data_IF_838387455566
#
_entry.id   IF_838387455566
#
_cell.length_a   1.000
_cell.length_b   1.000
_cell.length_c   1.000
_cell.angle_alpha   90.00
_cell.angle_beta   90.00
_cell.angle_gamma   90.00
#
_symmetry.space_group_name_H-M   'P 1'
#
loop_
_entity.id
_entity.type
_entity.pdbx_description
1 polymer ?
#
# COMPACT_ATOMS: atom_id res chain seq x y z
N UNK A 1 13.26 -12.87 3.19
CA UNK A 1 13.45 -12.16 2.32
C UNK A 1 12.99 -12.60 1.01
N UNK A 2 11.64 -12.99 1.07
CA UNK A 2 10.82 -12.61 -0.02
C UNK A 2 10.84 -11.80 -1.09
N UNK A 3 11.67 -11.20 -1.91
CA UNK A 3 11.15 -10.13 -2.56
C UNK A 3 9.96 -9.96 -3.63
N UNK A 4 8.98 -9.80 -3.79
CA UNK A 4 7.51 -9.92 -3.99
C UNK A 4 7.72 -9.41 -5.43
N UNK A 5 8.60 -9.76 -6.34
CA UNK A 5 8.69 -9.49 -7.42
C UNK A 5 7.47 -9.82 -8.34
N UNK A 6 6.46 -9.02 -9.12
CA UNK A 6 5.31 -9.37 -10.29
C UNK A 6 6.59 -9.16 -11.25
N UNK A 7 5.57 -10.47 -12.11
CA UNK A 7 5.74 -10.57 -13.72
C UNK A 7 5.48 -10.12 -14.84
N UNK A 8 5.70 -9.12 -15.64
CA UNK A 8 5.40 -8.95 -17.17
C UNK A 8 6.23 -8.79 -18.08
N UNK A 9 5.86 -10.21 -18.89
CA UNK A 9 6.43 -10.51 -19.89
C UNK A 9 8.48 -11.16 -19.27
N UNK A 10 9.56 -10.89 -19.40
CA UNK A 10 10.78 -11.58 -19.03
C UNK A 10 10.69 -10.49 -17.78
N UNK A 11 10.09 -9.42 -17.43
CA UNK A 11 10.89 -8.42 -16.30
C UNK A 11 9.89 -9.09 -14.91
N UNK A 12 10.83 -8.85 -14.09
CA UNK A 12 10.86 -9.12 -12.50
C UNK A 12 10.78 -7.31 -12.12
N UNK A 13 9.76 -7.04 -11.23
CA UNK A 13 9.52 -5.73 -10.74
C UNK A 13 8.64 -5.63 -9.72
N UNK A 14 8.58 -4.41 -9.04
CA UNK A 14 7.95 -4.44 -7.73
C UNK A 14 6.03 -3.94 -8.02
N UNK A 15 4.93 -5.08 -7.57
CA UNK A 15 3.69 -4.65 -7.78
C UNK A 15 3.29 -2.98 -8.26
N UNK A 16 4.04 -2.22 -7.51
CA UNK A 16 3.37 -0.86 -7.82
C UNK A 16 4.84 0.17 -8.67
N UNK A 17 5.85 -0.64 -9.67
CA UNK A 17 6.87 -0.64 -10.43
C UNK A 17 5.81 -0.82 -11.86
N UNK A 18 4.69 -0.83 -12.15
CA UNK A 18 4.48 -1.12 -13.17
C UNK A 18 3.23 -0.06 -13.53
N UNK A 19 2.83 0.70 -14.63
CA UNK A 19 1.40 1.81 -14.90
C UNK A 19 1.53 1.51 -16.40
N UNK A 20 0.61 1.00 -16.99
CA UNK A 20 -0.45 1.14 -18.32
C UNK A 20 -0.78 2.15 -18.95
N UNK A 21 0.00 2.52 -19.92
CA UNK A 21 -0.24 4.06 -20.65
C UNK A 21 -1.06 3.27 -21.77
N UNK A 22 -2.10 4.49 -21.54
CA UNK A 22 -3.38 4.37 -23.19
C UNK A 22 -3.35 5.69 -23.63
N UNK A 23 -3.47 5.68 -25.06
CA UNK A 23 -3.48 6.87 -25.95
C UNK A 23 -4.80 6.72 -26.88
N UNK A 24 -5.59 7.56 -26.47
CA UNK A 24 -6.43 7.29 -27.70
C UNK A 24 -6.59 7.86 -29.20
N UNK A 25 -7.26 6.83 -30.06
CA UNK A 25 -6.84 6.55 -31.23
C UNK A 25 -8.02 6.64 -31.65
N UNK A 26 -9.33 7.23 -31.23
CA UNK A 26 -10.99 7.05 -31.83
C UNK A 26 -11.30 5.91 -32.46
N UNK A 27 -10.62 4.93 -32.01
CA UNK A 27 -11.53 3.30 -31.97
C UNK A 27 -10.47 2.35 -30.91
N UNK A 28 -9.75 1.70 -30.89
CA UNK A 28 -9.38 0.69 -30.11
C UNK A 28 -8.08 1.68 -29.84
N UNK A 29 -7.97 1.91 -28.41
CA UNK A 29 -7.00 2.71 -28.02
C UNK A 29 -5.18 1.98 -27.99
N UNK A 30 -4.10 3.00 -28.39
CA UNK A 30 -3.10 2.34 -28.52
C UNK A 30 -2.45 2.49 -26.87
N UNK A 31 -1.74 0.90 -26.84
CA UNK A 31 -1.39 0.37 -25.11
C UNK A 31 0.21 0.32 -25.25
N UNK A 32 0.20 0.72 -23.85
CA UNK A 32 2.00 0.33 -23.45
C UNK A 32 2.01 0.18 -22.42
N UNK A 33 2.92 -0.72 -21.76
CA UNK A 33 3.06 -0.85 -20.29
C UNK A 33 4.60 -0.29 -20.34
N UNK A 34 4.68 0.22 -19.45
CA UNK A 34 5.87 0.79 -18.44
C UNK A 34 6.70 0.24 -17.34
N UNK A 35 7.52 0.08 -16.78
CA UNK A 35 7.82 -0.76 -15.59
C UNK A 35 9.36 -0.31 -15.03
N UNK A 36 9.45 -0.12 -13.60
CA UNK A 36 11.47 -0.56 -13.66
C UNK A 36 10.89 -1.47 -12.95
N UNK A 37 12.48 -2.18 -13.94
CA UNK A 37 12.83 -3.88 -13.80
C UNK A 37 13.72 -3.88 -12.81
N UNK A 38 13.44 -5.08 -11.31
CA UNK A 38 14.59 -5.42 -10.70
C UNK A 38 15.55 -6.42 -11.39
N UNK A 39 14.80 -7.49 -12.08
CA UNK A 39 15.86 -8.33 -12.99
C UNK A 39 14.62 -8.76 -14.45
N UNK A 40 15.75 -9.41 -14.88
CA UNK A 40 14.90 -10.34 -16.11
C UNK A 40 15.30 -11.62 -16.05
N UNK A 41 13.85 -12.62 -15.95
CA UNK A 41 14.04 -13.98 -15.79
C UNK A 41 13.91 -14.67 -17.31
N UNK A 42 15.24 -15.31 -17.93
CA UNK A 42 15.48 -16.06 -19.01
C UNK A 42 16.08 -17.63 -18.37
N UNK A 43 16.39 -17.33 -17.55
CA UNK A 43 16.99 -18.82 -16.55
C UNK A 43 17.40 -18.77 -15.53
N UNK A 44 18.12 -17.52 -15.32
CA UNK A 44 18.72 -17.30 -13.04
C UNK A 44 17.90 -16.05 -13.95
N UNK A 45 17.86 -15.28 -12.12
CA UNK A 45 17.09 -13.85 -12.68
C UNK A 45 18.48 -12.92 -12.39
N UNK A 46 18.82 -12.03 -14.00
CA UNK A 46 19.89 -11.26 -14.24
C UNK A 46 19.13 -9.74 -14.14
N UNK A 47 19.92 -9.12 -12.73
CA UNK A 47 20.02 -8.08 -12.24
C UNK A 47 20.86 -6.72 -13.09
N UNK A 48 21.34 -7.32 -14.10
CA UNK A 48 22.30 -6.45 -14.69
C UNK A 48 21.50 -5.96 -15.86
N UNK A 49 20.23 -6.28 -15.91
CA UNK A 49 19.13 -5.65 -16.97
C UNK A 49 17.74 -4.72 -15.98
N UNK A 50 18.82 -4.87 -15.33
CA UNK A 50 17.32 -3.41 -14.22
C UNK A 50 17.17 -2.17 -15.34
N UNK A 51 16.34 -1.36 -14.44
CA UNK A 51 16.09 0.38 -15.38
C UNK A 51 14.69 0.42 -15.70
N UNK A 52 14.29 1.11 -16.35
CA UNK A 52 13.06 1.62 -17.27
C UNK A 52 12.99 1.08 -17.67
N UNK A 53 11.44 -0.06 -18.38
CA UNK A 53 11.11 -0.54 -19.96
C UNK A 53 9.70 0.13 -20.19
N UNK A 54 9.97 -0.18 -21.46
CA UNK A 54 8.95 0.21 -21.77
C UNK A 54 8.44 -1.19 -23.21
N UNK A 55 7.32 -1.68 -22.48
CA UNK A 55 6.56 -2.18 -23.94
C UNK A 55 5.41 -1.85 -25.05
N UNK A 56 5.36 -2.34 -25.78
CA UNK A 56 4.38 -2.35 -26.81
C UNK A 56 3.36 -3.53 -26.46
N UNK A 57 1.77 -3.23 -25.98
CA UNK A 57 1.32 -4.34 -25.65
C UNK A 57 0.40 -4.86 -27.22
N UNK A 58 0.29 -3.97 -28.11
CA UNK A 58 -0.63 -4.11 -29.16
C UNK A 58 0.53 -4.77 -29.96
N UNK A 59 2.01 -4.28 -30.29
CA UNK A 59 2.96 -5.25 -30.77
C UNK A 59 3.41 -6.59 -30.07
N UNK A 60 2.90 -6.56 -29.02
CA UNK A 60 4.19 -7.44 -27.64
C UNK A 60 5.33 -7.46 -27.79
N UNK A 61 5.88 -6.17 -28.16
CA UNK A 61 7.85 -5.99 -28.28
C UNK A 61 7.92 -4.71 -27.66
N UNK A 62 9.03 -5.31 -26.80
CA UNK A 62 10.33 -4.19 -26.23
C UNK A 62 10.39 -3.14 -27.09
N UNK A 63 9.43 -1.96 -26.86
CA UNK A 63 9.79 -0.53 -27.22
C UNK A 63 11.46 0.15 -26.76
N UNK A 64 12.05 -0.22 -25.73
CA UNK A 64 13.08 -0.31 -25.04
C UNK A 64 13.02 -0.65 -23.96
N UNK A 65 14.33 -0.87 -23.60
CA UNK A 65 15.02 -1.42 -22.07
C UNK A 65 16.19 -1.32 -21.55
N UNK A 66 16.00 -1.23 -20.23
CA UNK A 66 17.55 -0.58 -19.41
C UNK A 66 17.53 1.16 -19.24
N UNK A 67 16.54 1.93 -19.77
CA UNK A 67 16.61 3.54 -19.57
C UNK A 67 17.07 3.60 -18.06
N UNK A 68 18.20 3.90 -18.01
CA UNK A 68 18.47 4.67 -16.78
C UNK A 68 19.31 3.32 -15.19
N UNK A 69 20.09 2.20 -16.15
CA UNK A 69 20.51 1.37 -16.03
C UNK A 69 20.99 1.48 -14.74
N UNK A 70 21.83 2.51 -15.02
CA UNK A 70 23.25 3.13 -14.21
C UNK A 70 23.37 4.21 -13.08
N UNK A 71 22.00 4.59 -13.37
CA UNK A 71 21.57 5.81 -12.68
C UNK A 71 19.99 5.23 -11.46
N UNK A 72 20.21 4.08 -10.56
CA UNK A 72 19.29 3.41 -10.21
C UNK A 72 18.31 5.21 -9.26
N UNK A 73 18.79 5.71 -8.69
CA UNK A 73 18.25 6.84 -7.81
C UNK A 73 17.29 8.32 -8.95
N UNK A 74 17.51 7.69 -10.35
CA UNK A 74 16.81 8.70 -10.77
C UNK A 74 15.90 8.11 -11.65
N UNK A 75 15.39 6.48 -11.52
CA UNK A 75 14.77 5.62 -12.06
C UNK A 75 13.17 6.04 -11.55
N UNK A 76 13.24 6.37 -10.26
CA UNK A 76 11.40 6.52 -9.98
C UNK A 76 11.00 8.11 -10.74
N UNK A 77 11.92 9.47 -10.63
CA UNK A 77 11.63 10.33 -10.84
C UNK A 77 11.29 10.56 -12.77
N UNK A 78 11.74 9.69 -13.49
CA UNK A 78 11.66 9.83 -14.73
C UNK A 78 10.58 8.15 -14.91
N UNK A 79 9.96 7.38 -14.03
CA UNK A 79 9.07 7.15 -14.05
C UNK A 79 8.03 7.29 -14.07
N UNK A 80 7.59 8.63 -13.51
CA UNK A 80 6.64 8.98 -13.28
C UNK A 80 6.59 9.89 -14.91
N UNK A 81 7.76 10.85 -14.92
CA UNK A 81 7.81 11.68 -15.86
C UNK A 81 7.35 11.12 -17.25
N UNK A 82 7.64 9.96 -17.76
CA UNK A 82 7.41 8.98 -18.23
C UNK A 82 5.95 8.91 -18.26
N UNK A 83 5.11 8.43 -17.52
CA UNK A 83 4.24 8.05 -16.87
C UNK A 83 3.03 9.27 -17.29
N UNK A 84 3.32 10.63 -16.89
CA UNK A 84 2.86 11.18 -17.36
C UNK A 84 2.42 11.68 -18.74
N UNK A 85 3.36 11.70 -20.11
CA UNK A 85 3.55 12.22 -21.02
C UNK A 85 2.18 11.97 -22.38
N UNK A 86 2.12 12.81 -22.66
CA UNK A 86 0.73 12.97 -23.96
C UNK A 86 1.50 12.15 -24.96
N UNK A 87 1.03 11.76 -26.33
CA UNK A 87 1.62 10.92 -27.24
C UNK A 87 2.75 11.52 -28.02
N UNK A 88 2.56 13.12 -28.30
CA UNK A 88 3.47 13.66 -29.08
C UNK A 88 5.50 13.62 -28.25
N UNK A 89 5.36 13.54 -26.61
CA UNK A 89 6.01 13.29 -25.76
C UNK A 89 6.48 12.41 -26.20
N UNK A 90 5.83 11.15 -25.65
CA UNK A 90 5.98 9.65 -25.52
C UNK A 90 6.35 9.32 -26.98
N UNK A 91 6.18 9.40 -27.93
CA UNK A 91 6.53 9.01 -29.06
C UNK A 91 7.53 9.52 -29.37
N UNK A 92 8.44 11.19 -28.85
CA UNK A 92 9.73 11.78 -29.56
C UNK A 92 10.79 10.70 -28.20
N UNK A 93 10.18 10.90 -27.23
CA UNK A 93 11.16 10.08 -26.12
C UNK A 93 11.60 8.91 -26.82
N UNK A 94 10.66 7.56 -27.15
CA UNK A 94 10.61 6.18 -27.49
C UNK A 94 11.84 6.56 -28.80
N UNK A 95 11.58 7.50 -30.00
CA UNK A 95 12.56 7.32 -30.92
C UNK A 95 13.41 7.92 -30.45
N UNK A 96 14.04 9.22 -29.57
CA UNK A 96 15.29 9.84 -29.53
C UNK A 96 15.98 8.94 -28.50
N UNK A 97 15.90 7.87 -27.84
CA UNK A 97 16.61 7.51 -27.32
C UNK A 97 17.40 5.69 -27.97
N UNK A 98 18.57 5.81 -26.89
CA UNK A 98 19.42 5.08 -28.05
C UNK A 98 19.56 3.40 -28.03
N UNK A 99 18.43 3.13 -27.19
CA UNK A 99 18.18 1.45 -27.01
C UNK A 99 16.99 1.27 -27.38
N UNK A 100 16.61 2.52 -28.54
CA UNK A 100 14.34 2.37 -29.20
C UNK A 100 14.74 1.02 -30.19
N UNK A 101 13.98 -0.26 -30.07
CA UNK A 101 14.03 -1.40 -30.68
C UNK A 101 12.57 -1.35 -31.64
N UNK A 102 11.57 -0.30 -30.96
CA UNK A 102 9.87 -0.97 -31.68
C UNK A 102 10.17 -0.69 -33.29
N UNK A 103 9.08 -1.61 -33.93
CA UNK A 103 9.10 -1.59 -35.24
C UNK A 103 7.48 -1.05 -35.20
N UNK A 104 6.79 -0.70 -34.27
CA UNK A 104 5.83 -0.14 -34.55
C UNK A 104 5.84 1.27 -35.59
N UNK A 105 4.87 1.22 -36.69
CA UNK A 105 4.97 2.08 -37.47
C UNK A 105 4.75 3.85 -37.09
N UNK A 106 3.79 3.65 -36.29
CA UNK A 106 3.85 5.24 -34.97
C UNK A 106 4.70 5.35 -34.60
N UNK A 107 5.51 4.55 -34.24
CA UNK A 107 6.67 4.98 -33.26
C UNK A 107 7.85 5.05 -34.15
N UNK A 108 7.91 4.38 -34.88
CA UNK A 108 9.38 4.40 -36.02
C UNK A 108 8.92 5.71 -37.01
N UNK A 109 7.77 6.07 -37.46
CA UNK A 109 7.81 7.19 -38.16
C UNK A 109 6.92 8.33 -37.63
N UNK A 110 7.49 9.54 -37.61
CA UNK A 110 6.16 10.55 -36.63
C UNK A 110 5.23 11.12 -37.17
N UNK A 111 4.06 10.50 -36.17
CA UNK A 111 2.41 10.50 -36.36
C UNK A 111 1.97 11.46 -34.92
N UNK A 112 1.24 12.17 -35.70
CA UNK A 112 0.71 13.55 -34.76
C UNK A 112 -0.61 12.53 -33.59
N UNK A 113 -0.74 11.46 -34.02
CA UNK A 113 -2.11 10.58 -33.47
C UNK A 113 -1.34 9.22 -33.30
N UNK A 114 -1.57 8.49 -32.15
CA UNK A 114 -1.05 6.89 -32.45
C UNK A 114 -2.12 6.48 -32.99
N UNK A 115 -1.52 5.31 -33.78
CA UNK A 115 -2.50 4.47 -34.81
C UNK A 115 -3.24 3.44 -34.04
N UNK A 116 -4.14 2.51 -34.43
CA UNK A 116 -5.35 2.02 -33.64
C UNK A 116 -4.57 0.81 -32.82
N UNK A 117 -4.64 0.59 -31.33
CA UNK A 117 -4.17 -0.56 -31.33
C UNK A 117 -5.30 -1.93 -31.51
N UNK A 118 -4.61 -3.16 -30.54
CA UNK A 118 -4.82 -4.29 -31.29
C UNK A 118 -6.05 -4.96 -30.03
N UNK A 119 -7.46 -4.84 -30.32
CA UNK A 119 -8.74 -5.39 -29.39
C UNK A 119 -8.22 -6.69 -29.30
N UNK A 120 -7.41 -7.67 -29.70
CA UNK A 120 -6.89 -9.00 -29.47
C UNK A 120 -6.10 -9.46 -28.51
N UNK A 121 -5.17 -8.60 -28.60
CA UNK A 121 -4.05 -8.39 -27.67
C UNK A 121 -4.64 -7.88 -25.91
N UNK A 122 -5.18 -6.82 -26.29
CA UNK A 122 -5.76 -5.93 -25.34
C UNK A 122 -6.58 -6.90 -24.62
N UNK A 123 -7.24 -7.77 -25.36
CA UNK A 123 -8.45 -9.13 -24.76
C UNK A 123 -7.91 -9.43 -23.39
N UNK A 124 -6.76 -9.84 -23.02
CA UNK A 124 -6.32 -10.25 -22.24
C UNK A 124 -5.49 -9.74 -20.89
N UNK A 125 -4.96 -8.60 -21.18
CA UNK A 125 -5.01 -7.53 -20.27
C UNK A 125 -5.98 -6.72 -19.39
N UNK A 126 -5.37 -6.51 -18.06
CA UNK A 126 -6.34 -5.26 -17.37
C UNK A 126 -6.73 -4.47 -17.67
N UNK A 127 -7.93 -3.35 -17.79
CA UNK A 127 -8.24 -2.48 -17.65
C UNK A 127 -7.14 -1.41 -17.89
N UNK A 128 -6.60 -0.27 -18.93
CA UNK A 128 -5.79 0.88 -18.37
C UNK A 128 -6.17 1.65 -17.69
N UNK A 129 -5.57 2.46 -16.99
CA UNK A 129 -6.01 3.97 -16.14
C UNK A 129 -5.84 4.73 -17.23
N UNK A 130 -6.91 5.27 -17.71
CA UNK A 130 -6.96 6.60 -18.31
C UNK A 130 -5.82 7.70 -18.71
N UNK A 131 -5.13 8.05 -19.07
CA UNK A 131 -4.23 9.14 -18.83
C UNK A 131 -4.78 10.83 -18.42
N UNK A 132 -5.66 11.01 -18.72
CA UNK A 132 -6.36 12.32 -18.35
C UNK A 132 -7.28 11.92 -16.88
N UNK A 133 -6.75 10.83 -16.47
CA UNK A 133 -6.90 10.20 -14.66
C UNK A 133 -5.53 10.48 -14.27
N UNK A 134 -4.57 10.68 -14.90
CA UNK A 134 -2.97 10.02 -14.25
C UNK A 134 -2.30 11.40 -14.51
N UNK A 135 -2.29 12.68 -14.87
CA UNK A 135 -1.81 13.85 -15.22
C UNK A 135 -1.92 14.30 -13.58
N UNK A 136 -1.02 14.72 -13.48
CA UNK A 136 -0.16 15.24 -11.69
C UNK A 136 -0.90 14.30 -10.69
N UNK A 137 -1.34 12.90 -11.01
CA UNK A 137 -1.66 11.84 -9.93
C UNK A 137 -0.30 10.91 -9.27
N UNK A 138 -0.56 11.30 -8.15
CA UNK A 138 0.57 10.57 -7.14
C UNK A 138 0.12 8.93 -6.98
N UNK A 139 -1.07 8.78 -6.93
CA UNK A 139 -1.45 7.04 -6.90
C UNK A 139 -1.24 6.49 -7.79
N UNK A 140 -0.74 4.81 -6.77
CA UNK A 140 -0.11 3.74 -8.41
C UNK A 140 -1.39 3.15 -9.01
N UNK A 141 -1.21 2.50 -9.67
CA UNK A 141 -2.87 2.03 -10.62
C UNK A 141 -3.33 0.80 -9.58
N UNK A 142 -2.92 -0.06 -8.68
CA UNK A 142 -3.01 -0.49 -7.56
C UNK A 142 -3.87 0.35 -6.82
N UNK A 143 -3.31 1.45 -6.23
CA UNK A 143 -4.30 2.42 -5.39
C UNK A 143 -5.87 2.96 -6.14
N UNK A 144 -5.96 2.96 -7.41
CA UNK A 144 -6.70 3.75 -8.30
C UNK A 144 -7.63 2.32 -8.25
N UNK A 145 -7.13 1.23 -8.38
CA UNK A 145 -7.68 -0.38 -8.51
C UNK A 145 -8.53 -0.61 -7.24
N UNK A 146 -7.80 -0.36 -6.28
CA UNK A 146 -8.55 -0.77 -4.63
C UNK A 146 -10.04 0.29 -4.17
N UNK A 147 -10.35 0.95 -5.04
CA UNK A 147 -11.75 1.73 -4.89
C UNK A 147 -13.16 1.03 -5.21
N UNK A 148 -12.86 -0.26 -4.94
CA UNK A 148 -14.64 -1.05 -5.66
C UNK A 148 -14.75 -2.10 -4.42
N UNK A 149 -14.22 -2.13 -2.86
CA UNK A 149 -14.83 -2.82 -1.93
C UNK A 149 -15.57 -2.40 -1.77
N UNK A 150 -16.70 -2.78 -1.30
CA UNK A 150 -17.96 -2.56 -0.02
C UNK A 150 -17.63 -2.26 1.34
N UNK A 151 -16.64 -3.32 1.93
CA UNK A 151 -16.01 -3.72 3.06
C UNK A 151 -14.32 -3.82 3.12
N UNK A 152 -14.43 -2.85 3.95
CA UNK A 152 -13.04 -2.87 4.83
C UNK A 152 -12.03 -2.60 4.34
N UNK A 153 -11.27 -2.22 2.80
CA UNK A 153 -9.99 -1.16 1.99
C UNK A 153 -10.17 -0.07 2.22
N UNK A 154 -8.87 0.41 2.69
CA UNK A 154 -8.62 1.92 2.37
C UNK A 154 -8.88 2.52 1.26
N UNK A 155 -10.12 4.03 1.54
CA UNK A 155 -9.94 4.88 0.48
C UNK A 155 -8.75 5.74 0.03
N UNK A 156 -8.56 5.65 -1.27
CA UNK A 156 -7.22 6.98 -1.73
C UNK A 156 -8.30 8.14 -2.82
N UNK A 157 -8.53 9.04 -2.54
CA UNK A 157 -8.91 9.67 -3.25
C UNK A 157 -7.74 10.26 -4.04
N UNK A 158 -7.94 10.74 -5.71
CA UNK A 158 -7.56 11.79 -6.65
C UNK A 158 -6.39 12.65 -5.85
N UNK A 159 -5.22 12.02 -5.69
CA UNK A 159 -3.98 13.35 -5.05
C UNK A 159 -3.13 13.32 -6.21
N UNK A 160 -2.40 14.81 -5.88
CA UNK A 160 -1.28 14.79 -6.56
C UNK A 160 -0.01 15.26 -5.39
N UNK A 161 1.44 15.41 -5.94
CA UNK A 161 2.22 15.68 -4.73
C UNK A 161 2.13 16.66 -4.30
N UNK A 162 1.84 18.18 -4.24
CA UNK A 162 1.90 18.90 -3.05
C UNK A 162 0.76 18.98 -2.02
N UNK A 163 -0.73 17.98 -2.49
CA UNK A 163 -1.65 17.65 -2.01
C UNK A 163 -1.06 16.61 -1.05
N UNK A 164 -0.94 15.44 -1.19
CA UNK A 164 -0.17 14.54 -0.88
C UNK A 164 1.01 15.06 0.61
N UNK A 165 1.85 15.86 0.09
CA UNK A 165 2.20 16.32 0.98
C UNK A 165 1.79 17.11 2.35
N UNK A 166 0.92 18.26 1.73
CA UNK A 166 -0.33 19.13 2.62
C UNK A 166 -0.98 18.17 3.56
N UNK A 167 -1.25 16.98 3.35
CA UNK A 167 -2.04 15.95 4.27
C UNK A 167 -1.33 15.61 5.20
N UNK A 168 0.38 15.17 4.40
CA UNK A 168 1.37 14.54 5.41
C UNK A 168 1.41 15.23 6.59
N UNK A 169 1.85 16.53 6.21
CA UNK A 169 2.12 17.91 7.23
C UNK A 169 0.97 17.96 7.74
N UNK A 170 -0.10 17.77 7.29
CA UNK A 170 -1.51 18.23 8.80
C UNK A 170 -1.64 17.23 9.85
N UNK A 171 -1.02 15.96 9.63
CA UNK A 171 -0.90 14.82 10.33
C UNK A 171 -0.82 15.46 11.96
N UNK A 172 -0.70 14.15 13.08
CA UNK A 172 -0.74 14.60 14.45
C UNK A 172 0.21 14.30 14.35
N UNK A 173 1.18 15.25 15.20
CA UNK A 173 2.54 14.86 15.95
C UNK A 173 3.17 15.32 17.16
N UNK A 174 3.24 13.78 17.80
CA UNK A 174 3.48 13.44 18.89
C UNK A 174 5.11 13.72 19.24
N UNK A 175 5.50 13.82 20.62
CA UNK A 175 6.89 13.55 20.91
C UNK A 175 7.42 12.47 20.95
N UNK A 176 8.57 11.95 20.37
CA UNK A 176 9.15 10.70 20.34
C UNK A 176 9.85 10.49 21.62
N UNK A 177 10.64 9.33 21.49
CA UNK A 177 11.38 8.88 22.98
C UNK A 177 12.87 9.98 23.24
N UNK A 178 13.38 10.93 22.37
CA UNK A 178 13.91 11.75 22.10
C UNK A 178 14.14 13.18 21.79
N UNK A 179 12.55 13.61 22.55
CA UNK A 179 11.78 15.37 22.33
C UNK A 179 11.35 15.70 20.88
N UNK A 180 11.81 14.95 20.10
CA UNK A 180 11.74 15.46 18.60
C UNK A 180 10.23 14.75 17.91
N UNK A 181 9.75 15.56 17.70
CA UNK A 181 8.20 15.08 16.79
C UNK A 181 8.55 13.94 16.08
N UNK A 182 7.34 13.40 15.95
CA UNK A 182 7.11 12.06 15.16
C UNK A 182 5.61 11.96 14.67
N UNK A 183 5.22 11.87 12.92
CA UNK A 183 3.79 11.31 12.92
C UNK A 183 3.10 10.54 13.45
N UNK A 184 2.00 11.11 13.96
CA UNK A 184 1.37 9.94 15.02
C UNK A 184 0.02 9.59 14.52
N UNK A 185 -0.74 8.59 15.16
CA UNK A 185 -2.17 7.93 15.26
C UNK A 185 -2.59 7.77 16.42
N UNK A 186 -3.11 8.58 17.03
CA UNK A 186 -4.23 8.60 17.86
C UNK A 186 -4.89 7.17 17.99
N UNK A 187 -5.05 6.25 19.05
CA UNK A 187 -5.74 5.06 19.39
C UNK A 187 -7.13 5.50 20.35
N UNK A 188 -7.89 5.04 19.49
CA UNK A 188 -8.89 5.94 20.63
C UNK A 188 -10.32 4.20 20.56
N UNK A 189 -10.44 3.92 21.70
CA UNK A 189 -11.36 2.58 21.90
C UNK A 189 -12.67 3.35 21.84
N UNK A 190 -14.35 3.27 21.92
CA UNK A 190 -15.19 3.59 22.16
C UNK A 190 -14.92 3.22 23.42
N UNK A 191 -15.91 4.44 24.48
CA UNK A 191 -16.14 4.23 25.78
C UNK A 191 -17.48 3.66 26.17
N UNK A 192 -18.04 3.04 25.26
CA UNK A 192 -19.34 1.75 25.51
C UNK A 192 -18.99 1.07 24.11
N UNK A 193 -17.88 0.34 24.10
CA UNK A 193 -17.88 -0.93 23.31
C UNK A 193 -18.22 -2.04 24.18
N UNK A 194 -18.63 -2.63 23.30
CA UNK A 194 -19.37 -4.07 23.94
C UNK A 194 -18.35 -4.88 24.61
N UNK A 195 -18.39 -5.24 25.85
CA UNK A 195 -17.83 -6.19 26.35
C UNK A 195 -18.36 -7.36 26.81
N UNK A 196 -19.49 -7.71 25.93
CA UNK A 196 -20.08 -9.19 25.94
C UNK A 196 -19.23 -10.59 25.48
N UNK A 197 -17.88 -10.19 25.14
CA UNK A 197 -17.34 -11.40 23.80
C UNK A 197 -18.09 -12.07 23.44
N UNK A 198 -19.76 -11.45 22.42
CA UNK A 198 -20.55 -12.54 21.93
C UNK A 198 -20.01 -11.80 20.03
N UNK A 199 -19.29 -10.46 20.12
CA UNK A 199 -18.77 -10.22 18.67
C UNK A 199 -17.69 -10.78 18.31
N UNK A 200 -17.66 -11.76 17.30
CA UNK A 200 -16.79 -12.58 16.98
C UNK A 200 -16.94 -13.91 15.90
N UNK A 201 -16.13 -14.88 16.01
CA UNK A 201 -16.00 -15.76 14.92
C UNK A 201 -16.52 -16.92 16.27
N UNK A 202 -15.93 -17.05 16.70
CA UNK A 202 -15.84 -17.65 17.93
C UNK A 202 -16.80 -18.31 18.58
N UNK A 203 -17.16 -19.46 18.90
CA UNK A 203 -18.56 -20.10 19.69
C UNK A 203 -18.69 -19.90 20.86
N UNK A 204 -19.16 -19.30 21.63
CA UNK A 204 -19.30 -18.85 23.34
C UNK A 204 -21.08 -19.13 24.32
N UNK A 205 -20.51 -19.82 25.07
CA UNK A 205 -22.20 -19.86 25.56
C UNK A 205 -22.62 -19.30 26.31
N UNK A 206 -23.52 -18.77 26.24
CA UNK A 206 -24.93 -17.82 26.61
C UNK A 206 -25.42 -17.87 28.17
N UNK A 207 -25.24 -19.39 28.67
CA UNK A 207 -25.22 -19.55 29.94
C UNK A 207 -24.81 -18.90 30.45
N UNK A 208 -23.38 -18.71 30.37
CA UNK A 208 -22.08 -18.39 31.27
C UNK A 208 -22.55 -16.33 31.09
N UNK A 209 -22.88 -16.11 30.23
CA UNK A 209 -22.90 -14.24 30.18
C UNK A 209 -22.97 -13.64 31.28
N UNK A 210 -23.76 -14.21 32.95
CA UNK A 210 -23.49 -13.94 33.74
C UNK A 210 -21.93 -13.91 34.48
N UNK A 211 -21.55 -14.95 34.41
CA UNK A 211 -20.44 -15.05 35.05
C UNK A 211 -19.27 -14.40 34.09
N UNK A 212 -19.12 -13.78 33.18
CA UNK A 212 -18.66 -13.45 32.29
C UNK A 212 -18.35 -12.15 32.62
N UNK A 213 -19.72 -11.27 32.81
CA UNK A 213 -20.05 -9.98 33.29
C UNK A 213 -19.29 -9.54 34.45
N UNK A 214 -19.40 -10.84 35.51
CA UNK A 214 -18.65 -10.89 36.57
C UNK A 214 -17.12 -10.29 36.51
N UNK A 215 -16.74 -11.42 35.92
CA UNK A 215 -15.42 -11.79 35.75
C UNK A 215 -14.50 -10.63 34.73
N UNK A 216 -15.02 -10.01 33.82
CA UNK A 216 -14.61 -8.96 33.61
C UNK A 216 -14.63 -7.74 34.13
N UNK A 217 -15.68 -7.61 35.35
CA UNK A 217 -15.96 -6.60 35.88
C UNK A 217 -14.41 -6.42 37.03
N UNK A 218 -14.25 -7.95 37.71
CA UNK A 218 -12.97 -8.45 38.85
C UNK A 218 -11.65 -8.29 38.42
N UNK A 219 -11.71 -8.66 36.71
CA UNK A 219 -10.37 -8.69 35.94
C UNK A 219 -9.71 -7.67 34.65
N UNK A 220 -10.00 -6.68 35.26
CA UNK A 220 -9.90 -5.22 34.36
C UNK A 220 -8.61 -5.41 33.19
N UNK A 221 -7.62 -6.31 33.55
CA UNK A 221 -6.71 -7.41 32.26
C UNK A 221 -6.63 -7.31 31.13
N UNK A 222 -7.97 -8.06 31.05
CA UNK A 222 -8.61 -8.77 30.42
C UNK A 222 -9.22 -7.55 29.04
N UNK A 223 -9.41 -6.79 29.34
CA UNK A 223 -9.69 -5.38 28.62
C UNK A 223 -8.75 -4.96 28.09
N UNK A 224 -7.56 -4.98 28.87
CA UNK A 224 -6.54 -4.14 28.13
C UNK A 224 -5.77 -5.22 27.38
N UNK A 225 -5.87 -6.80 27.78
CA UNK A 225 -5.25 -7.79 26.80
C UNK A 225 -6.21 -7.50 25.42
N UNK A 226 -7.14 -7.52 25.16
CA UNK A 226 -8.19 -6.89 24.41
C UNK A 226 -8.03 -6.34 23.28
N UNK A 227 -7.34 -4.73 24.04
CA UNK A 227 -7.35 -3.94 23.43
C UNK A 227 -5.56 -4.06 22.75
N UNK A 228 -4.70 -4.84 23.32
CA UNK A 228 -3.18 -4.83 23.05
C UNK A 228 -3.70 -6.02 21.36
N UNK A 229 -4.71 -6.86 21.94
CA UNK A 229 -5.07 -7.91 20.69
C UNK A 229 -5.37 -7.39 19.25
N UNK A 230 -6.24 -6.07 19.78
CA UNK A 230 -7.06 -5.59 18.70
C UNK A 230 -5.96 -4.79 17.65
N UNK A 231 -4.63 -4.44 18.63
CA UNK A 231 -3.72 -3.34 17.63
C UNK A 231 -2.67 -3.91 17.31
N UNK A 232 -2.22 -5.34 17.70
CA UNK A 232 -1.48 -6.54 17.08
C UNK A 232 -1.72 -6.34 14.96
N UNK A 233 -2.47 -6.34 14.71
CA UNK A 233 -2.79 -6.32 13.20
C UNK A 233 -1.77 -5.41 12.67
N UNK A 234 -1.90 -3.98 13.70
CA UNK A 234 -1.03 -2.90 12.79
C UNK A 234 -0.10 -2.51 13.58
N UNK A 235 0.42 -3.36 14.83
CA UNK A 235 1.77 -3.07 15.08
C UNK A 235 2.58 -4.47 14.78
N UNK A 236 2.06 -5.80 14.22
CA UNK A 236 2.89 -6.66 14.10
C UNK A 236 2.49 -7.66 12.74
N UNK A 237 1.09 -6.68 12.17
CA UNK A 237 0.73 -6.71 10.66
C UNK A 237 1.52 -6.02 9.93
N UNK A 238 1.42 -6.46 8.75
CA UNK A 238 2.11 -5.58 7.48
C UNK A 238 1.09 -4.31 7.43
N UNK A 239 1.43 -3.31 7.77
CA UNK A 239 0.71 -2.47 7.61
C UNK A 239 0.74 -1.52 5.94
N UNK A 240 0.26 -2.37 5.16
CA UNK A 240 0.52 -1.96 3.64
C UNK A 240 0.02 -0.75 3.21
N UNK A 241 1.16 -0.03 2.45
CA UNK A 241 0.79 1.18 1.84
C UNK A 241 -0.76 0.50 0.59
N UNK A 242 -1.63 0.47 0.79
CA UNK A 242 -2.81 -0.30 -0.37
C UNK A 242 -2.29 -1.51 -0.92
N UNK A 243 -2.02 -2.63 -0.10
CA UNK A 243 -1.82 -3.94 -0.57
C UNK A 243 -0.67 -4.49 -1.34
N UNK A 244 0.69 -3.31 -0.94
CA UNK A 244 1.97 -3.63 -1.30
C UNK A 244 2.71 -4.76 -0.35
N UNK A 245 3.22 -5.23 -0.50
CA UNK A 245 3.56 -6.15 0.53
C UNK A 245 4.97 -6.22 0.51
N UNK A 246 5.06 -5.17 0.62
CA UNK A 246 6.42 -4.41 1.54
C UNK A 246 6.26 -4.13 2.88
N UNK A 247 7.20 -5.57 3.23
CA UNK A 247 7.28 -6.02 4.71
C UNK A 247 8.30 -4.76 5.13
N UNK A 248 8.24 -3.97 6.56
CA UNK A 248 9.51 -3.78 6.80
C UNK A 248 10.08 -2.03 6.57
N UNK A 249 9.00 -1.72 5.47
CA UNK A 249 9.85 -0.14 5.62
C UNK A 249 9.05 0.50 6.19
N UNK A 250 7.64 1.07 6.86
CA UNK A 250 7.82 1.90 8.03
C UNK A 250 7.74 1.07 9.50
N UNK A 251 8.69 1.53 9.93
CA UNK A 251 8.32 1.06 11.60
C UNK A 251 7.35 2.25 12.36
N UNK A 252 6.54 1.59 13.37
CA UNK A 252 5.63 2.07 13.71
C UNK A 252 6.25 1.54 15.34
N UNK A 253 5.74 2.17 16.22
CA UNK A 253 5.74 2.10 17.69
C UNK A 253 4.78 2.57 18.78
N UNK A 254 4.46 1.97 19.51
CA UNK A 254 3.58 2.51 21.08
C UNK A 254 4.07 3.79 21.42
N UNK A 255 3.69 4.66 21.30
CA UNK A 255 4.09 6.15 22.62
C UNK A 255 4.37 5.12 23.87
N UNK A 256 5.94 5.97 23.94
CA UNK A 256 6.44 5.45 25.40
C UNK A 256 5.25 5.76 27.05
N UNK A 257 5.24 7.53 26.35
CA UNK A 257 4.22 8.16 27.55
C UNK A 257 3.19 7.68 28.04
N UNK A 258 2.70 6.54 27.84
CA UNK A 258 1.33 6.16 28.16
C UNK A 258 0.17 6.38 27.71
N UNK A 259 0.54 7.10 26.14
CA UNK A 259 -0.83 8.01 25.30
C UNK A 259 -1.02 6.66 24.53
N UNK A 260 -2.23 6.33 23.89
CA UNK A 260 -2.81 5.30 23.21
C UNK A 260 -2.61 6.08 21.84
N UNK A 261 -1.78 6.09 21.38
CA UNK A 261 -1.05 6.47 20.01
C UNK A 261 0.34 5.95 19.21
N UNK A 262 0.27 5.33 18.03
CA UNK A 262 1.25 5.02 17.20
C UNK A 262 2.16 5.85 16.65
N UNK A 263 3.40 5.61 16.43
CA UNK A 263 4.18 6.91 16.07
C UNK A 263 4.80 6.11 15.03
N UNK A 264 4.82 7.23 13.81
CA UNK A 264 5.83 6.85 12.40
C UNK A 264 7.57 6.57 13.41
N UNK A 265 8.33 5.40 13.53
CA UNK A 265 9.67 5.50 14.23
C UNK A 265 10.60 5.39 12.89
N UNK A 266 10.56 4.78 12.06
CA UNK A 266 11.23 4.78 11.05
C UNK A 266 10.48 4.55 9.89
N UNK A 267 12.14 4.65 8.33
CA UNK A 267 11.13 4.70 7.31
C UNK A 267 12.81 4.34 6.69
N UNK A 268 12.72 3.18 6.37
CA UNK A 268 13.79 2.58 4.94
C UNK A 268 14.87 2.42 6.16
N UNK A 269 14.33 1.86 7.58
CA UNK A 269 15.36 1.54 8.55
C UNK A 269 15.77 2.66 9.22
N UNK A 270 15.73 3.76 8.72
CA UNK A 270 16.55 5.25 9.50
C UNK A 270 15.28 5.79 10.45
N UNK A 271 15.49 6.42 11.18
CA UNK A 271 14.81 7.14 11.97
C UNK A 271 14.04 8.37 11.49
N UNK A 272 12.80 8.29 11.78
CA UNK A 272 12.27 9.52 11.29
C UNK A 272 11.95 10.18 12.32
N UNK A 273 12.22 11.87 12.41
CA UNK A 273 11.54 12.79 13.37
C UNK A 273 12.27 14.30 12.92
N UNK A 274 11.21 14.84 13.43
CA UNK A 274 11.73 16.66 13.35
C UNK A 274 11.42 17.60 14.12
N UNK A 275 12.05 18.21 14.50
CA UNK A 275 12.20 19.59 15.62
C UNK A 275 10.91 20.21 15.27
N UNK A 276 9.95 20.48 13.93
CA UNK A 276 8.83 21.41 14.14
C UNK A 276 8.13 20.72 12.87
N UNK A 277 6.87 20.87 12.30
CA UNK A 277 6.17 21.14 11.52
C UNK A 277 6.54 21.46 10.16
N UNK A 278 7.33 22.65 10.05
CA UNK A 278 7.96 22.88 8.83
C UNK A 278 9.20 22.58 8.46
N UNK A 279 10.07 21.72 9.44
CA UNK A 279 10.90 20.54 9.14
C UNK A 279 10.37 19.46 8.47
N UNK A 280 8.98 18.99 8.87
CA UNK A 280 8.54 17.65 8.17
C UNK A 280 7.83 18.38 6.79
N UNK A 281 7.78 19.21 6.27
CA UNK A 281 7.32 19.82 5.03
C UNK A 281 8.60 20.20 4.60
N UNK A 282 9.36 20.75 4.85
CA UNK A 282 10.84 20.44 4.59
C UNK A 282 11.42 18.77 3.61
N UNK A 283 11.18 18.08 4.68
CA UNK A 283 11.65 16.73 4.73
C UNK A 283 10.80 16.26 3.52
N UNK A 284 9.96 16.27 3.75
CA UNK A 284 8.78 15.68 2.51
C UNK A 284 8.82 16.28 1.30
N UNK A 285 9.25 17.40 1.02
CA UNK A 285 9.21 18.30 -0.24
C UNK A 285 10.45 17.63 -1.06
N UNK A 286 11.67 16.82 -0.47
CA UNK A 286 12.46 16.41 -0.59
C UNK A 286 12.75 15.17 -0.88
N UNK A 287 11.40 14.27 -0.68
CA UNK A 287 11.27 12.81 -0.75
C UNK A 287 10.76 12.71 -2.38
N UNK A 288 11.45 11.73 -2.83
CA UNK A 288 10.91 11.37 -4.34
C UNK A 288 9.14 10.97 -4.07
N UNK A 289 8.76 11.05 -5.31
CA UNK A 289 7.52 10.58 -5.63
C UNK A 289 6.72 9.47 -4.99
N UNK A 290 7.67 8.08 -5.60
CA UNK A 290 7.41 6.98 -4.59
C UNK A 290 7.11 7.09 -2.86
N UNK A 291 8.31 7.70 -2.80
CA UNK A 291 8.19 7.55 -1.03
C UNK A 291 7.28 8.63 -0.69
N UNK A 292 6.71 9.93 -1.84
CA UNK A 292 5.63 10.13 -0.80
C UNK A 292 4.00 9.91 -0.82
N UNK A 293 4.15 9.18 -2.20
CA UNK A 293 2.95 8.16 -2.55
C UNK A 293 2.90 6.73 -1.00
N UNK A 294 3.92 6.50 -1.13
CA UNK A 294 3.76 5.38 0.07
C UNK A 294 3.81 5.50 1.24
N UNK A 295 4.22 6.85 1.65
CA UNK A 295 3.98 7.72 2.85
C UNK A 295 2.46 8.25 3.19
N UNK A 296 2.12 8.58 2.27
CA UNK A 296 0.64 8.51 2.38
C UNK A 296 -0.59 8.14 2.03
N UNK A 297 -0.04 6.44 1.56
CA UNK A 297 -0.75 5.22 1.65
C UNK A 297 -0.67 4.58 2.63
N UNK A 298 0.33 4.61 3.74
CA UNK A 298 0.25 4.28 4.83
C UNK A 298 -0.67 4.85 5.74
N UNK A 299 -0.45 6.21 5.63
CA UNK A 299 -1.26 7.26 6.28
C UNK A 299 -2.70 6.94 6.46
N UNK A 300 -3.43 6.69 5.10
CA UNK A 300 -4.57 6.30 4.69
C UNK A 300 -4.94 5.01 4.90
N UNK A 301 -3.86 4.68 5.36
CA UNK A 301 -4.45 2.96 6.01
C UNK A 301 -4.42 2.87 7.34
N UNK A 302 -3.59 3.44 7.77
CA UNK A 302 -3.41 3.84 9.25
C UNK A 302 -4.80 4.53 9.60
N UNK A 303 -5.16 5.52 8.88
CA UNK A 303 -7.02 6.59 9.03
C UNK A 303 -7.92 5.49 9.12
N UNK A 304 -7.58 4.39 8.37
CA UNK A 304 -8.98 3.96 8.39
C UNK A 304 -8.71 2.18 9.68
N UNK A 305 -7.27 2.36 9.73
CA UNK A 305 -7.51 1.07 10.48
C UNK A 305 -7.42 1.15 12.41
N UNK A 306 -6.61 2.21 12.30
CA UNK A 306 -6.94 3.04 13.47
C UNK A 306 -8.34 3.48 14.00
N UNK A 307 -9.49 3.69 13.12
CA UNK A 307 -10.90 4.58 12.71
C UNK A 307 -11.23 3.81 14.38
N UNK A 308 -12.57 4.50 14.80
CA UNK A 308 -13.02 3.92 16.05
C UNK A 308 -14.08 2.72 15.90
N UNK A 309 -14.83 2.62 14.69
CA UNK A 309 -15.12 1.49 14.37
C UNK A 309 -14.67 0.54 14.03
N UNK A 310 -13.55 0.39 13.33
CA UNK A 310 -12.34 -0.90 13.32
C UNK A 310 -11.59 -1.44 14.55
N UNK A 311 -11.49 0.00 15.19
CA UNK A 311 -10.84 -0.78 16.73
C UNK A 311 -11.89 -1.16 17.55
N UNK A 312 -13.00 -1.23 17.22
CA UNK A 312 -14.51 -1.20 18.25
C UNK A 312 -14.61 -2.97 17.59
N UNK A 313 -14.40 -3.14 16.17
CA UNK A 313 -15.11 -4.40 15.92
C UNK A 313 -13.86 -5.20 16.16
N UNK A 314 -12.18 -4.83 15.93
CA UNK A 314 -11.13 -5.74 16.21
C UNK A 314 -11.10 -6.15 17.64
N UNK A 315 -11.75 -5.13 18.67
CA UNK A 315 -11.45 -5.20 20.08
C UNK A 315 -12.64 -6.39 20.57
N UNK A 316 -13.89 -6.50 19.91
CA UNK A 316 -14.99 -6.93 19.95
C UNK A 316 -14.19 -8.87 20.01
N UNK A 317 -13.96 -8.56 18.22
CA UNK A 317 -13.37 -9.93 18.19
C UNK A 317 -11.97 -10.66 18.92
N UNK A 318 -11.27 -9.45 19.84
CA UNK A 318 -10.52 -10.22 20.56
C UNK A 318 -10.93 -10.17 22.10
N UNK A 319 -11.81 -9.83 22.45
CA UNK A 319 -13.00 -9.96 23.85
C UNK A 319 -13.77 -11.70 23.63
N UNK A 320 -13.61 -11.76 22.31
CA UNK A 320 -14.68 -12.91 21.82
C UNK A 320 -13.76 -13.86 21.87
N UNK A 321 -12.49 -14.00 21.57
CA UNK A 321 -11.54 -15.13 21.74
C UNK A 321 -10.75 -15.52 22.72
N UNK A 322 -10.88 -14.31 23.44
CA UNK A 322 -10.51 -14.63 25.19
C UNK A 322 -11.44 -15.30 26.01
N UNK A 323 -12.56 -14.45 25.84
CA UNK A 323 -14.44 -15.34 26.43
C UNK A 323 -13.76 -16.77 26.16
N UNK A 324 -13.80 -17.12 24.81
CA UNK A 324 -13.92 -18.59 24.20
C UNK A 324 -12.62 -19.56 25.06
N UNK A 325 -11.54 -19.18 24.78
CA UNK A 325 -10.23 -19.78 25.50
C UNK A 325 -10.52 -19.59 27.25
N UNK A 326 -11.20 -19.14 27.59
CA UNK A 326 -11.92 -19.37 29.32
C UNK A 326 -12.74 -20.21 29.54
N UNK A 327 -14.00 -20.11 28.44
CA UNK A 327 -14.81 -21.02 28.71
C UNK A 327 -14.33 -22.43 28.34
N UNK A 328 -13.59 -22.71 27.76
CA UNK A 328 -12.93 -23.89 26.95
C UNK A 328 -12.09 -24.67 28.13
N UNK A 329 -11.69 -23.40 28.71
CA UNK A 329 -10.56 -24.03 29.83
C UNK A 329 -11.38 -24.28 31.41
N UNK A 330 -12.56 -23.95 31.03
CA UNK A 330 -13.62 -24.28 32.60
C UNK A 330 -13.96 -25.98 32.13
N UNK A 331 -14.45 -26.19 31.43
CA UNK A 331 -14.05 -27.77 30.70
C UNK A 331 -13.95 -28.21 31.64
N UNK A 332 -13.92 -29.52 32.59
CA UNK A 332 -12.80 -30.52 32.78
C UNK A 332 -13.57 -31.63 32.15
N UNK A 333 -12.38 -32.51 31.77
CA UNK A 333 -12.68 -33.72 30.80
C UNK A 333 -14.00 -34.77 30.93
N UNK A 334 -13.97 -35.53 29.75
CA UNK A 334 -15.40 -35.96 30.04
C UNK A 334 -15.23 -37.07 31.25
N UNK A 335 -16.31 -37.05 32.29
CA UNK A 335 -16.31 -38.01 33.26
C UNK A 335 -16.01 -39.23 33.01
N UNK A 336 -14.58 -39.81 33.70
CA UNK A 336 -14.23 -41.04 33.38
C UNK A 336 -15.83 -41.88 33.81
N UNK A 337 -16.03 -42.93 32.68
CA UNK A 337 -16.94 -44.00 32.65
C UNK A 337 -17.48 -44.51 33.71
N UNK A 338 -18.22 -44.46 34.82
CA UNK A 338 -18.51 -45.14 36.13
C UNK A 338 -19.24 -46.66 35.43
N UNK A 339 -18.99 -47.57 36.50
CA UNK A 339 -18.73 -49.00 35.83
C UNK A 339 -19.89 -49.76 35.49
#
# INVERSE_FOLDING_TARGET
MHDLLNRTGPYLHAPDDVSRLSFETGGTPRVFTLLIAAATESRRADRSVGGIVILDEDEGAVVLDRHLVAEPERQDAEFYRIRGMGWPEFSAFCRSHERFRSRAFDLVDPHDRPLPGSRRRQAALPAPVPLAVRAGELRSDLMIRSRTAPDGTPLFPRTDRSQAIEELTASPLSAGPHGLLMMSWPIRFPELADLSGLQGGRAVDRALDPAWSELIGQRPELIEEARLEALMPVLDGPTHPAGSEQEGRFGLLLCPQGRPELLLSTMDERPISVPDRKALRSLLSGMPDRTIRDLWGLKRSLDHETSPDRLELRFGEALNRIRSALELARDPEPSPAGP
#
